data_IF_275941370627
#
_entry.id   IF_275941370627
#
_cell.length_a   1.000
_cell.length_b   1.000
_cell.length_c   1.000
_cell.angle_alpha   90.00
_cell.angle_beta   90.00
_cell.angle_gamma   90.00
#
_symmetry.space_group_name_H-M   'P 1'
#
loop_
_entity.id
_entity.type
_entity.pdbx_description
1 polymer ?
#
# COMPACT_ATOMS: atom_id res chain seq x y z
N UNK A 1 13.33 2.90 -23.41
CA UNK A 1 12.61 1.36 -22.74
C UNK A 1 11.56 1.98 -21.98
N UNK A 2 10.34 2.19 -22.44
CA UNK A 2 9.05 2.19 -21.99
C UNK A 2 8.61 1.64 -20.52
N UNK A 3 8.55 1.99 -19.42
CA UNK A 3 8.37 0.87 -18.58
C UNK A 3 6.94 1.01 -18.54
N UNK A 4 5.85 -0.67 -18.72
CA UNK A 4 4.77 -0.86 -18.17
C UNK A 4 3.75 -0.40 -17.90
N UNK A 5 2.94 0.12 -18.39
CA UNK A 5 2.17 1.07 -17.31
C UNK A 5 1.31 -0.43 -16.76
N UNK A 6 1.63 0.22 -15.22
CA UNK A 6 0.91 -0.82 -14.75
C UNK A 6 -1.05 -0.30 -14.16
N UNK A 7 -1.58 -1.11 -14.60
CA UNK A 7 -2.60 -0.71 -14.46
C UNK A 7 -3.12 -1.48 -12.95
N UNK A 8 -3.46 0.10 -11.95
CA UNK A 8 -4.03 0.16 -10.51
C UNK A 8 -5.07 -0.24 -10.92
N UNK A 9 -5.95 -1.27 -8.97
CA UNK A 9 -7.16 -1.63 -9.79
C UNK A 9 -7.81 0.02 -8.74
N UNK A 10 -9.23 0.12 -9.31
CA UNK A 10 -10.32 0.92 -8.92
C UNK A 10 -10.16 0.84 -7.34
N UNK A 11 -10.57 1.98 -6.54
CA UNK A 11 -10.28 1.77 -5.00
C UNK A 11 -11.91 2.72 -4.99
N UNK A 12 -12.35 2.99 -5.86
CA UNK A 12 -13.58 3.72 -5.44
C UNK A 12 -15.06 3.41 -4.48
N UNK A 13 -14.69 1.74 -4.42
CA UNK A 13 -15.46 1.29 -3.51
C UNK A 13 -14.42 0.79 -2.04
N UNK A 14 -13.45 1.72 -1.81
CA UNK A 14 -12.67 1.11 -0.48
C UNK A 14 -12.43 2.63 0.17
N UNK A 15 -13.40 2.65 1.62
CA UNK A 15 -13.49 3.82 2.27
C UNK A 15 -11.97 3.70 2.88
N UNK A 16 -11.39 2.58 3.40
CA UNK A 16 -10.16 2.45 4.25
C UNK A 16 -9.50 1.31 3.86
N UNK A 17 -7.85 1.33 4.03
CA UNK A 17 -7.63 0.14 4.55
C UNK A 17 -7.23 0.04 6.16
N UNK A 18 -7.20 -1.31 6.48
CA UNK A 18 -6.35 -1.51 7.85
C UNK A 18 -5.26 -2.26 7.68
N UNK A 19 -4.18 -1.85 8.61
CA UNK A 19 -2.80 -2.64 8.24
C UNK A 19 -2.78 -3.95 9.68
N UNK A 20 -2.60 -4.65 9.35
CA UNK A 20 -2.19 -5.95 10.57
C UNK A 20 -0.94 -6.24 10.39
N UNK A 21 0.17 -6.49 11.05
CA UNK A 21 1.40 -6.81 11.58
C UNK A 21 2.42 -6.92 12.90
N UNK A 22 3.23 -7.56 13.00
CA UNK A 22 3.77 -7.81 13.99
C UNK A 22 3.83 -9.48 14.21
N UNK A 23 4.55 -10.12 15.68
CA UNK A 23 4.07 -11.02 15.95
C UNK A 23 3.03 -11.04 16.27
N UNK A 24 1.47 -10.94 17.05
CA UNK A 24 0.68 -10.99 17.12
C UNK A 24 -0.29 -10.63 16.01
N UNK A 25 0.07 -10.23 14.52
CA UNK A 25 -1.32 -9.99 14.10
C UNK A 25 -1.95 -8.80 14.76
N UNK A 26 -1.58 -7.54 15.17
CA UNK A 26 -2.49 -6.67 15.68
C UNK A 26 -2.81 -5.46 14.56
N UNK A 27 -3.47 -4.62 14.61
CA UNK A 27 -3.74 -3.56 14.05
C UNK A 27 -2.77 -2.38 14.52
N UNK A 28 -1.46 -2.13 13.05
CA UNK A 28 -0.54 -1.25 13.73
C UNK A 28 -1.04 -0.22 12.76
N UNK A 29 -1.85 0.37 11.94
CA UNK A 29 -2.43 1.48 11.19
C UNK A 29 -3.45 1.19 10.12
N UNK A 30 -3.90 2.43 9.74
CA UNK A 30 -5.00 2.85 9.01
C UNK A 30 -4.49 3.71 7.52
N UNK A 31 -5.24 3.44 6.45
CA UNK A 31 -5.24 4.54 5.54
C UNK A 31 -6.59 4.92 4.91
N UNK A 32 -7.26 6.71 5.42
CA UNK A 32 -8.30 6.45 4.46
C UNK A 32 -8.24 6.43 2.68
N UNK A 33 -9.13 6.65 2.11
CA UNK A 33 -9.29 6.54 0.84
C UNK A 33 -10.19 8.13 0.58
N UNK A 34 -8.70 8.96 0.01
CA UNK A 34 -9.44 9.98 0.14
C UNK A 34 -8.79 10.50 -1.29
N UNK A 35 -9.14 11.50 -2.18
CA UNK A 35 -9.67 11.92 -3.44
C UNK A 35 -8.06 12.22 -3.73
N UNK A 36 -7.31 12.78 -2.84
CA UNK A 36 -5.73 13.21 -2.59
C UNK A 36 -4.60 12.09 -2.97
N UNK A 37 -5.01 10.94 -2.03
CA UNK A 37 -4.26 9.87 -1.54
C UNK A 37 -4.90 8.55 -2.77
N UNK A 38 -5.53 8.75 -3.53
CA UNK A 38 -6.38 7.82 -3.60
C UNK A 38 -5.10 7.07 -4.82
N UNK A 39 -4.04 7.41 -5.34
CA UNK A 39 -3.27 6.61 -6.10
C UNK A 39 -2.50 6.13 -4.57
N UNK A 40 -2.35 6.29 -4.10
CA UNK A 40 -1.45 5.58 -2.66
C UNK A 40 -1.72 4.26 -2.12
N UNK A 41 -3.76 4.82 -2.06
CA UNK A 41 -4.31 3.47 -1.85
C UNK A 41 -4.61 2.56 -2.37
N UNK A 42 -4.44 3.09 -3.47
CA UNK A 42 -4.13 1.85 -4.69
C UNK A 42 -3.15 1.26 -5.19
N UNK A 43 -2.38 1.46 -5.03
CA UNK A 43 -0.98 0.82 -4.88
C UNK A 43 -1.04 -0.10 -3.83
N UNK A 44 -0.90 -0.08 -2.52
CA UNK A 44 -1.20 -0.90 -1.26
C UNK A 44 -2.41 -1.38 -1.77
N UNK A 45 -3.16 -1.40 -2.21
CA UNK A 45 -4.73 -2.60 -2.17
C UNK A 45 -4.33 -3.30 -3.24
N UNK A 46 -3.51 -2.91 -4.45
CA UNK A 46 -2.75 -3.40 -5.29
C UNK A 46 -2.34 -4.62 -5.09
N UNK A 47 -1.12 -4.32 -4.28
CA UNK A 47 -0.14 -5.24 -3.67
C UNK A 47 -0.90 -6.35 -3.00
N UNK A 48 -2.06 -5.66 -2.08
CA UNK A 48 -2.27 -7.06 -1.02
C UNK A 48 -3.33 -7.72 -2.31
N UNK A 49 -3.89 -7.31 -3.13
CA UNK A 49 -4.55 -8.19 -4.27
C UNK A 49 -3.40 -9.61 -4.48
N UNK A 50 -2.26 -8.50 -5.35
CA UNK A 50 -1.65 -9.26 -5.67
C UNK A 50 -0.75 -10.60 -5.15
N UNK A 51 -0.42 -10.13 -3.50
CA UNK A 51 1.24 -11.10 -2.55
C UNK A 51 -0.24 -11.74 -1.41
N UNK A 52 -1.23 -11.11 -1.66
CA UNK A 52 -1.50 -11.07 0.05
C UNK A 52 -1.21 -11.27 0.92
N UNK A 53 -0.11 -10.69 1.20
CA UNK A 53 0.33 -9.75 2.27
C UNK A 53 1.42 -8.50 1.57
N UNK A 54 1.84 -7.65 2.26
CA UNK A 54 2.57 -6.24 1.99
C UNK A 54 3.82 -6.77 2.15
N UNK A 55 4.85 -7.94 1.92
CA UNK A 55 6.18 -7.95 1.95
C UNK A 55 7.21 -7.13 1.41
N UNK A 56 8.29 -7.55 2.79
CA UNK A 56 9.50 -5.77 2.26
C UNK A 56 9.84 -6.04 0.94
N UNK A 57 9.84 -6.93 0.17
CA UNK A 57 9.66 -7.45 -1.41
C UNK A 57 8.99 -6.66 -2.26
N UNK A 58 7.67 -7.21 -2.16
CA UNK A 58 6.42 -6.35 -2.59
C UNK A 58 6.45 -5.14 -1.79
N UNK A 59 6.74 -4.14 -1.05
CA UNK A 59 6.95 -2.93 -0.63
C UNK A 59 7.85 -2.03 -1.68
N UNK A 60 9.32 -2.64 -1.76
CA UNK A 60 10.14 -2.33 -2.94
C UNK A 60 9.42 -1.68 -4.05
N UNK A 61 8.48 -3.17 -4.57
CA UNK A 61 7.50 -2.78 -6.04
C UNK A 61 6.68 -1.66 -5.59
N UNK A 62 5.70 -1.50 -4.69
CA UNK A 62 4.95 -0.62 -4.14
C UNK A 62 5.75 0.84 -4.21
N UNK A 63 7.12 0.99 -3.73
CA UNK A 63 8.15 2.15 -3.49
C UNK A 63 8.32 2.92 -5.04
N UNK A 64 8.54 1.77 -5.87
CA UNK A 64 8.61 2.03 -7.14
C UNK A 64 7.33 2.51 -8.27
N UNK A 65 5.99 2.25 -7.84
CA UNK A 65 4.82 2.54 -8.29
C UNK A 65 5.18 4.36 -7.77
N UNK A 66 5.22 4.31 -7.13
CA UNK A 66 4.88 5.79 -5.82
C UNK A 66 6.66 6.81 -6.33
N UNK A 67 7.22 6.44 -7.42
CA UNK A 67 8.27 7.20 -7.73
C UNK A 67 8.23 8.62 -8.33
N UNK A 68 7.13 8.73 -9.02
CA UNK A 68 6.66 10.14 -9.31
C UNK A 68 5.10 10.67 -8.54
N UNK A 69 4.99 10.28 -7.16
CA UNK A 69 3.88 10.40 -6.50
C UNK A 69 4.11 11.51 -6.07
N UNK A 70 3.36 12.76 -5.73
CA UNK A 70 3.20 13.64 -4.78
C UNK A 70 3.41 13.63 -3.17
N UNK A 71 3.23 14.41 -2.78
CA UNK A 71 3.08 14.33 -1.30
C UNK A 71 1.84 14.04 -0.70
N UNK A 72 0.98 13.88 -1.25
CA UNK A 72 -0.52 13.47 -0.94
C UNK A 72 -0.22 11.91 -0.80
N UNK A 73 0.72 11.24 -1.40
CA UNK A 73 1.22 9.88 -1.57
C UNK A 73 1.96 9.24 0.02
N UNK A 74 2.70 10.41 0.49
CA UNK A 74 3.21 9.99 1.49
C UNK A 74 3.31 9.13 2.37
N UNK A 75 1.87 9.22 3.03
CA UNK A 75 1.25 8.41 4.15
C UNK A 75 1.52 6.64 3.75
N UNK A 76 1.26 6.09 2.07
CA UNK A 76 1.24 5.27 1.52
C UNK A 76 2.95 4.46 1.58
N UNK A 77 3.84 5.69 0.98
CA UNK A 77 5.49 5.56 1.05
C UNK A 77 5.65 5.08 2.29
N UNK A 78 5.36 6.21 3.22
CA UNK A 78 6.07 5.92 4.77
C UNK A 78 5.38 3.96 5.21
N UNK A 79 4.05 3.72 4.96
CA UNK A 79 3.53 2.76 5.46
C UNK A 79 4.45 1.47 4.34
N UNK A 80 5.44 1.51 3.04
CA UNK A 80 6.23 0.40 2.69
C UNK A 80 7.42 0.81 3.16
N UNK A 81 7.91 2.22 3.27
CA UNK A 81 9.29 2.28 3.96
C UNK A 81 9.28 1.69 5.70
N UNK A 82 8.47 1.60 6.16
CA UNK A 82 7.89 0.98 7.44
C UNK A 82 8.59 -0.41 7.31
N UNK A 83 7.57 -1.40 6.24
CA UNK A 83 7.54 -2.68 6.00
C UNK A 83 9.27 -2.84 5.28
N UNK A 84 9.57 -2.45 4.60
CA UNK A 84 11.12 -2.59 4.06
C UNK A 84 12.12 -2.44 5.42
N UNK A 85 12.15 -1.10 6.28
CA UNK A 85 12.65 -1.03 7.38
C UNK A 85 12.26 -1.91 8.64
N UNK A 86 11.59 -2.75 8.76
CA UNK A 86 11.55 -3.60 9.90
C UNK A 86 11.62 -4.59 9.74
N UNK A 87 11.49 -5.19 8.21
CA UNK A 87 11.62 -6.61 7.65
C UNK A 87 10.70 -7.90 7.86
N UNK A 88 9.24 -6.99 7.83
CA UNK A 88 7.93 -7.91 8.42
C UNK A 88 7.08 -7.54 7.37
N UNK A 89 5.88 -8.35 7.36
CA UNK A 89 4.60 -8.15 6.31
C UNK A 89 3.54 -7.33 7.15
N UNK A 90 2.52 -7.10 6.29
CA UNK A 90 1.45 -6.10 6.92
C UNK A 90 0.47 -7.13 5.79
N UNK A 91 -0.60 -7.77 6.39
CA UNK A 91 -2.14 -7.71 6.22
C UNK A 91 -2.83 -7.11 5.66
N UNK A 92 -3.61 -6.73 4.71
CA UNK A 92 -4.35 -5.57 4.30
C UNK A 92 -5.94 -5.96 4.40
N UNK A 93 -6.53 -5.36 5.61
CA UNK A 93 -8.04 -5.77 5.03
C UNK A 93 -8.86 -4.25 4.79
N UNK A 94 -9.54 -4.36 3.64
CA UNK A 94 -10.36 -3.26 2.87
C UNK A 94 -11.86 -3.34 4.05
N UNK A 95 -11.69 -1.85 4.26
CA UNK A 95 -13.24 -1.45 4.73
C UNK A 95 -13.68 -0.69 3.19
N UNK A 96 -15.20 -0.81 3.31
CA UNK A 96 -15.83 -0.97 2.27
C UNK A 96 -17.24 0.38 2.48
#
# INVERSE_FOLDING_TARGET
MSTPVTDLPSVAHVRKLLFYGGPHSQLVGELENRPEQERGVAVLYHLALRYGVISPTAAREGLALLVTAGPADDAARKILEEVVAQGDFLAVRVLR
#
